data_IF_781043060903
#
_entry.id   IF_781043060903
#
_cell.length_a   1.000
_cell.length_b   1.000
_cell.length_c   1.000
_cell.angle_alpha   90.00
_cell.angle_beta   90.00
_cell.angle_gamma   90.00
#
_symmetry.space_group_name_H-M   'P 1'
#
loop_
_entity.id
_entity.type
_entity.pdbx_description
1 polymer ?
#
# COMPACT_ATOMS: atom_id res chain seq x y z
N UNK A 1 -28.12 -62.73 30.99
CA UNK A 1 -28.84 -62.74 29.95
C UNK A 1 -29.52 -61.07 29.82
N UNK A 2 -28.64 -60.56 28.87
CA UNK A 2 -29.43 -59.11 28.14
C UNK A 2 -28.80 -59.09 27.00
N UNK A 3 -29.70 -59.28 25.93
CA UNK A 3 -29.67 -59.26 24.66
C UNK A 3 -29.21 -57.60 24.17
N UNK A 4 -28.22 -57.37 23.45
CA UNK A 4 -28.05 -55.79 22.79
C UNK A 4 -28.62 -55.91 21.41
N UNK A 5 -29.67 -54.69 21.48
CA UNK A 5 -30.01 -54.78 19.65
C UNK A 5 -28.92 -53.69 19.13
N UNK A 6 -28.61 -54.18 18.36
CA UNK A 6 -27.45 -53.40 17.57
C UNK A 6 -28.29 -52.84 16.22
N UNK A 7 -28.76 -51.46 16.20
CA UNK A 7 -29.49 -50.55 15.06
C UNK A 7 -29.11 -50.43 13.39
N UNK A 8 -29.62 -50.71 12.86
CA UNK A 8 -29.48 -50.79 11.31
C UNK A 8 -29.04 -49.15 10.85
N UNK A 9 -28.91 -48.39 11.61
CA UNK A 9 -28.93 -46.82 10.99
C UNK A 9 -27.39 -46.69 10.42
N UNK A 10 -26.68 -47.28 10.45
CA UNK A 10 -24.96 -46.76 10.01
C UNK A 10 -24.66 -47.30 8.97
N UNK A 11 -24.72 -47.45 7.97
CA UNK A 11 -24.98 -48.16 6.67
C UNK A 11 -24.76 -47.63 5.65
N UNK A 12 -25.93 -46.77 5.92
CA UNK A 12 -26.80 -45.61 4.65
C UNK A 12 -25.93 -44.39 4.14
N UNK A 13 -24.42 -43.98 5.48
CA UNK A 13 -23.91 -42.44 5.41
C UNK A 13 -22.24 -42.90 4.66
N UNK A 14 -21.56 -44.03 4.55
CA UNK A 14 -20.34 -43.86 4.06
C UNK A 14 -21.02 -44.39 2.69
N UNK A 15 -22.16 -44.63 1.94
CA UNK A 15 -22.32 -44.96 0.04
C UNK A 15 -22.84 -43.32 -0.04
N UNK A 16 -22.98 -42.67 0.10
CA UNK A 16 -23.13 -41.19 -0.51
C UNK A 16 -21.91 -40.78 -0.47
N UNK A 17 -20.96 -40.44 0.26
CA UNK A 17 -18.84 -40.16 0.20
C UNK A 17 -18.40 -40.42 -0.75
N UNK A 18 -18.96 -41.94 -1.25
CA UNK A 18 -17.89 -42.72 -2.49
C UNK A 18 -18.42 -42.25 -3.69
N UNK A 19 -19.42 -41.47 -4.03
CA UNK A 19 -20.18 -40.91 -5.24
C UNK A 19 -19.69 -39.45 -5.67
N UNK A 20 -19.53 -38.54 -4.52
CA UNK A 20 -18.59 -37.66 -4.65
C UNK A 20 -16.97 -37.51 -4.87
N UNK A 21 -15.99 -38.20 -5.03
CA UNK A 21 -14.74 -38.44 -5.56
C UNK A 21 -15.07 -39.07 -6.72
N UNK A 22 -15.97 -39.79 -7.86
CA UNK A 22 -15.65 -40.05 -8.89
C UNK A 22 -15.95 -39.09 -9.91
N UNK A 23 -17.03 -37.63 -8.97
CA UNK A 23 -17.10 -36.80 -10.28
C UNK A 23 -15.89 -35.99 -10.84
N UNK A 24 -14.56 -35.90 -10.26
CA UNK A 24 -13.57 -35.04 -10.40
C UNK A 24 -12.42 -35.68 -11.24
N UNK A 25 -12.87 -37.10 -11.63
CA UNK A 25 -12.17 -37.53 -12.72
C UNK A 25 -12.82 -37.87 -14.19
N UNK A 26 -13.59 -36.31 -14.42
CA UNK A 26 -13.26 -36.10 -16.18
C UNK A 26 -11.96 -35.91 -16.42
N UNK A 27 -11.30 -36.81 -17.01
CA UNK A 27 -10.56 -36.92 -18.05
C UNK A 27 -10.80 -36.59 -19.58
N UNK A 28 -11.06 -34.95 -19.00
CA UNK A 28 -10.96 -33.70 -20.01
C UNK A 28 -9.76 -33.43 -19.70
N UNK A 29 -8.36 -34.61 -20.68
CA UNK A 29 -7.45 -33.93 -21.15
C UNK A 29 -8.00 -32.29 -21.68
N UNK A 30 -7.26 -31.34 -21.26
CA UNK A 30 -7.36 -30.37 -21.93
C UNK A 30 -6.10 -30.50 -22.91
N UNK A 31 -6.50 -31.16 -24.22
CA UNK A 31 -5.87 -31.29 -25.40
C UNK A 31 -5.51 -30.01 -25.78
N UNK A 32 -4.63 -29.16 -25.62
CA UNK A 32 -3.75 -28.28 -26.23
C UNK A 32 -3.24 -28.76 -27.40
N UNK A 33 -4.01 -29.42 -28.13
CA UNK A 33 -3.93 -29.68 -29.46
C UNK A 33 -3.48 -28.37 -30.06
N UNK A 34 -2.91 -27.43 -30.00
CA UNK A 34 -2.16 -26.16 -30.65
C UNK A 34 -1.35 -25.64 -29.55
N UNK A 35 0.14 -25.39 -29.86
CA UNK A 35 0.81 -24.57 -29.35
C UNK A 35 0.13 -23.36 -29.41
N UNK A 36 0.59 -22.53 -28.25
CA UNK A 36 0.55 -21.80 -27.71
C UNK A 36 1.72 -20.31 -27.51
N UNK A 37 1.55 -19.20 -27.55
CA UNK A 37 2.53 -18.14 -27.08
C UNK A 37 2.01 -17.27 -26.45
N UNK A 38 3.18 -16.85 -25.20
CA UNK A 38 2.83 -16.12 -23.69
C UNK A 38 3.94 -15.02 -23.72
N UNK A 39 4.00 -13.91 -23.07
CA UNK A 39 5.22 -13.11 -22.57
C UNK A 39 5.50 -13.97 -21.36
N UNK A 40 7.19 -14.39 -21.30
CA UNK A 40 7.62 -15.59 -20.19
C UNK A 40 7.25 -14.41 -18.76
N UNK A 41 6.70 -15.72 -18.14
CA UNK A 41 7.15 -15.14 -16.36
C UNK A 41 5.30 -14.59 -16.07
N UNK A 42 4.36 -14.70 -17.24
CA UNK A 42 3.43 -14.10 -17.15
C UNK A 42 2.19 -15.17 -16.74
N UNK A 43 2.86 -16.32 -16.56
CA UNK A 43 2.09 -17.71 -15.95
C UNK A 43 2.02 -18.13 -14.63
N UNK A 44 2.88 -17.24 -13.85
CA UNK A 44 2.83 -17.23 -12.47
C UNK A 44 2.36 -15.54 -12.21
N UNK A 45 2.92 -14.59 -12.94
CA UNK A 45 2.74 -13.13 -12.15
C UNK A 45 2.62 -12.09 -13.58
N UNK A 46 1.73 -11.73 -13.78
CA UNK A 46 1.58 -10.59 -15.02
C UNK A 46 2.19 -8.98 -14.42
N UNK A 47 2.41 -9.29 -13.31
CA UNK A 47 3.31 -7.78 -12.85
C UNK A 47 4.45 -8.59 -12.19
N UNK A 48 5.53 -7.84 -12.51
CA UNK A 48 6.94 -7.59 -12.23
C UNK A 48 7.28 -6.84 -11.77
N UNK A 49 7.98 -6.53 -10.38
CA UNK A 49 8.85 -5.18 -9.96
C UNK A 49 10.40 -5.21 -11.03
N UNK A 50 10.23 -3.82 -11.42
CA UNK A 50 11.16 -3.48 -12.12
C UNK A 50 12.09 -2.41 -11.21
N UNK A 51 13.09 -2.83 -10.38
CA UNK A 51 14.17 -0.91 -10.10
C UNK A 51 14.40 -0.68 -10.95
N UNK A 52 14.42 1.00 -10.55
CA UNK A 52 15.15 1.66 -11.50
C UNK A 52 15.64 2.54 -10.22
N UNK A 53 17.28 1.97 -10.10
CA UNK A 53 18.70 2.62 -9.13
C UNK A 53 18.98 4.13 -9.53
N UNK A 54 19.34 3.67 -10.78
CA UNK A 54 19.74 4.76 -11.73
C UNK A 54 19.50 4.91 -13.32
N UNK A 55 19.39 5.89 -13.79
CA UNK A 55 19.13 5.57 -15.48
C UNK A 55 20.40 6.01 -16.12
N UNK A 56 20.61 5.62 -17.85
CA UNK A 56 19.25 4.32 -18.04
C UNK A 56 19.36 2.83 -17.66
N UNK A 57 18.18 2.57 -16.89
CA UNK A 57 18.17 1.22 -16.54
C UNK A 57 17.26 0.57 -17.29
N UNK A 58 17.63 -0.62 -17.45
CA UNK A 58 17.11 -1.93 -18.45
C UNK A 58 16.65 -3.02 -18.00
N UNK A 59 15.00 -3.59 -18.54
CA UNK A 59 14.43 -5.04 -18.34
C UNK A 59 14.21 -5.53 -19.52
N UNK A 60 14.85 -7.29 -19.63
CA UNK A 60 14.75 -8.12 -20.84
C UNK A 60 13.30 -8.62 -20.77
N UNK A 61 12.00 -8.78 -21.55
CA UNK A 61 11.05 -8.90 -21.95
C UNK A 61 11.27 -10.46 -22.85
N UNK A 62 11.08 -11.47 -22.96
CA UNK A 62 10.88 -12.30 -23.67
C UNK A 62 9.65 -13.24 -24.14
N UNK A 63 9.24 -14.09 -25.03
CA UNK A 63 8.42 -15.21 -25.51
C UNK A 63 8.40 -16.26 -25.31
N UNK A 64 7.24 -16.86 -24.50
CA UNK A 64 7.60 -18.32 -24.81
C UNK A 64 6.68 -18.96 -25.73
N UNK A 65 7.13 -19.89 -26.26
CA UNK A 65 6.13 -21.02 -26.84
C UNK A 65 5.86 -22.30 -26.07
N UNK A 66 4.44 -22.45 -25.90
CA UNK A 66 4.24 -24.03 -24.95
C UNK A 66 5.11 -25.25 -25.49
N UNK A 67 5.56 -25.35 -26.91
CA UNK A 67 6.53 -25.93 -27.47
C UNK A 67 7.58 -25.57 -28.33
N UNK A 68 8.44 -26.21 -28.31
CA UNK A 68 9.45 -26.06 -29.55
C UNK A 68 8.48 -25.87 -30.79
N UNK A 69 9.30 -24.72 -31.80
CA UNK A 69 9.17 -24.27 -32.82
C UNK A 69 9.21 -25.08 -33.79
N UNK A 70 8.47 -25.65 -34.73
CA UNK A 70 9.25 -26.23 -35.76
C UNK A 70 10.22 -25.33 -36.76
N UNK A 71 9.87 -23.82 -36.69
CA UNK A 71 10.21 -22.80 -37.72
C UNK A 71 10.01 -21.56 -36.98
N UNK A 72 10.80 -20.75 -37.76
CA UNK A 72 11.44 -19.34 -37.15
C UNK A 72 9.87 -18.47 -36.69
N UNK A 73 9.27 -18.07 -35.94
CA UNK A 73 8.69 -17.04 -35.32
C UNK A 73 8.71 -16.12 -34.88
N UNK A 74 8.02 -15.19 -35.53
CA UNK A 74 8.44 -13.68 -35.42
C UNK A 74 7.35 -12.62 -34.78
N UNK A 75 7.55 -12.14 -33.60
CA UNK A 75 6.42 -11.72 -32.99
C UNK A 75 6.73 -10.13 -32.73
N UNK A 76 6.58 -9.01 -32.88
CA UNK A 76 6.43 -7.79 -32.75
C UNK A 76 5.85 -7.20 -31.33
N UNK A 77 6.75 -6.85 -30.14
CA UNK A 77 6.41 -6.50 -29.21
C UNK A 77 5.79 -5.36 -29.29
N UNK A 78 5.23 -4.24 -28.05
CA UNK A 78 5.00 -2.91 -27.94
C UNK A 78 4.94 -2.80 -26.67
N UNK A 79 4.80 -1.27 -26.36
CA UNK A 79 4.63 -0.80 -25.08
C UNK A 79 3.54 -0.27 -25.51
N UNK A 80 2.03 -0.64 -24.38
CA UNK A 80 0.86 -0.11 -24.51
C UNK A 80 0.43 0.54 -23.34
N UNK A 81 0.45 2.07 -23.39
CA UNK A 81 0.26 2.76 -22.06
C UNK A 81 -1.52 2.62 -21.63
N UNK A 82 -2.52 2.14 -22.64
CA UNK A 82 -3.97 2.31 -22.49
C UNK A 82 -3.95 1.03 -21.46
N UNK A 83 -2.89 -0.38 -21.51
CA UNK A 83 -3.14 -1.09 -20.79
C UNK A 83 -3.44 -1.10 -18.98
N UNK A 84 -2.87 0.14 -18.84
CA UNK A 84 -2.96 0.56 -17.27
C UNK A 84 -3.95 0.84 -16.77
N UNK A 85 -4.81 1.95 -17.97
CA UNK A 85 -6.33 2.35 -17.26
C UNK A 85 -6.78 0.76 -17.07
N UNK A 86 -7.30 -0.08 -17.84
CA UNK A 86 -7.61 -1.33 -18.03
C UNK A 86 -7.10 -2.10 -16.81
N UNK A 87 -6.07 -2.51 -16.27
CA UNK A 87 -5.30 -2.99 -15.01
C UNK A 87 -5.73 -2.54 -14.16
N UNK A 88 -5.50 -1.36 -13.97
CA UNK A 88 -6.20 -0.26 -12.44
C UNK A 88 -7.81 -0.69 -12.52
N UNK A 89 -8.55 -0.72 -13.61
CA UNK A 89 -10.02 -0.79 -13.37
C UNK A 89 -10.42 -2.70 -12.53
N UNK A 90 -9.44 -3.27 -13.31
CA UNK A 90 -9.94 -4.55 -13.11
C UNK A 90 -9.07 -5.12 -11.46
N UNK A 91 -8.16 -4.38 -10.86
CA UNK A 91 -7.13 -4.86 -10.08
C UNK A 91 -7.83 -3.82 -8.48
N UNK A 92 -8.39 -2.42 -9.02
CA UNK A 92 -8.57 -1.20 -8.10
C UNK A 92 -7.20 -0.77 -7.24
N UNK A 93 -6.63 -0.77 -8.74
CA UNK A 93 -5.44 -0.14 -8.17
C UNK A 93 -5.16 1.51 -8.84
N UNK A 94 -4.03 2.09 -8.66
CA UNK A 94 -3.83 3.65 -9.17
C UNK A 94 -2.67 3.84 -9.54
N UNK A 95 -2.30 2.80 -10.80
CA UNK A 95 -0.88 3.10 -11.62
C UNK A 95 -0.89 3.80 -12.09
N UNK A 96 0.13 5.19 -12.42
CA UNK A 96 -0.37 5.77 -14.26
C UNK A 96 1.01 5.47 -15.20
N UNK A 97 0.29 5.14 -16.03
CA UNK A 97 1.60 5.19 -17.12
C UNK A 97 2.49 5.77 -17.34
N UNK A 98 3.42 5.42 -17.45
CA UNK A 98 4.71 5.58 -18.24
C UNK A 98 4.59 6.64 -18.75
N UNK A 99 5.36 8.17 -18.26
CA UNK A 99 5.58 9.12 -19.47
C UNK A 99 6.26 8.93 -20.73
N UNK A 100 5.76 9.38 -21.98
CA UNK A 100 6.27 9.27 -23.46
C UNK A 100 7.73 10.64 -23.23
N UNK A 101 8.87 9.43 -23.74
CA UNK A 101 10.07 9.79 -23.89
C UNK A 101 11.09 9.13 -22.00
N UNK A 102 10.16 8.59 -21.55
CA UNK A 102 10.86 8.31 -20.14
C UNK A 102 11.21 6.65 -20.72
N UNK A 103 10.58 6.36 -21.73
CA UNK A 103 11.25 5.10 -22.03
C UNK A 103 10.59 4.86 -23.16
N UNK A 104 11.83 3.76 -23.94
CA UNK A 104 11.61 3.14 -25.08
C UNK A 104 11.70 1.68 -24.99
N UNK A 105 11.72 1.11 -26.05
CA UNK A 105 11.33 -0.28 -26.37
C UNK A 105 12.42 -0.47 -26.96
N UNK A 106 13.46 -1.21 -26.87
CA UNK A 106 14.87 -1.97 -27.89
C UNK A 106 14.42 -3.27 -28.44
N UNK A 107 14.68 -3.64 -29.64
CA UNK A 107 14.67 -4.94 -30.29
C UNK A 107 13.21 -4.92 -30.55
N UNK A 108 11.97 -4.27 -30.44
CA UNK A 108 10.39 -4.72 -30.51
C UNK A 108 10.12 -5.88 -31.16
N UNK A 109 11.11 -6.39 -32.52
CA UNK A 109 10.79 -7.47 -32.93
C UNK A 109 12.18 -8.79 -32.45
N UNK A 110 10.79 -9.38 -31.71
CA UNK A 110 11.88 -10.69 -31.41
C UNK A 110 11.89 -12.29 -32.29
N UNK A 111 12.04 -13.03 -32.10
CA UNK A 111 11.92 -14.20 -32.96
C UNK A 111 12.77 -15.55 -31.44
N UNK A 112 11.49 -16.61 -31.66
CA UNK A 112 11.77 -17.96 -31.56
C UNK A 112 12.28 -18.42 -32.81
N UNK A 113 13.67 -18.58 -32.60
CA UNK A 113 14.37 -19.35 -33.57
C UNK A 113 13.86 -21.09 -33.61
N UNK A 114 13.76 -21.87 -34.60
CA UNK A 114 13.23 -22.90 -35.43
C UNK A 114 13.84 -23.87 -34.03
N UNK A 115 13.06 -24.79 -33.69
CA UNK A 115 13.98 -25.76 -32.24
C UNK A 115 14.22 -25.36 -31.00
N UNK A 116 14.02 -23.85 -31.37
CA UNK A 116 13.73 -23.21 -29.00
C UNK A 116 12.42 -23.23 -29.02
N UNK A 117 11.75 -22.88 -27.67
CA UNK A 117 10.54 -22.00 -26.77
C UNK A 117 10.59 -20.88 -26.51
N UNK A 118 11.97 -20.39 -27.18
CA UNK A 118 12.07 -19.11 -25.73
C UNK A 118 12.51 -17.97 -26.76
N UNK A 119 12.02 -16.55 -27.25
CA UNK A 119 12.83 -15.66 -28.18
C UNK A 119 13.52 -14.61 -27.92
N UNK A 120 14.29 -14.39 -28.18
CA UNK A 120 14.67 -13.41 -28.08
C UNK A 120 14.48 -12.01 -27.64
N UNK A 121 15.39 -11.36 -27.05
CA UNK A 121 14.42 -10.59 -25.99
C UNK A 121 14.35 -8.87 -26.40
N UNK A 122 13.41 -8.71 -26.27
CA UNK A 122 12.66 -6.92 -26.04
C UNK A 122 13.20 -6.46 -25.09
N UNK A 123 13.95 -5.13 -25.15
CA UNK A 123 14.54 -4.71 -23.64
C UNK A 123 13.72 -3.27 -23.68
N UNK A 124 13.05 -3.09 -22.36
CA UNK A 124 12.43 -1.92 -22.00
C UNK A 124 13.33 -1.26 -21.38
N UNK A 125 13.76 -0.15 -21.91
CA UNK A 125 14.69 0.89 -21.12
C UNK A 125 14.33 1.92 -20.54
N UNK A 126 14.44 2.18 -19.13
CA UNK A 126 13.99 3.73 -18.84
C UNK A 126 15.00 5.04 -18.90
N UNK A 127 14.95 5.71 -19.89
CA UNK A 127 16.04 6.81 -20.11
C UNK A 127 16.06 7.63 -19.42
N UNK A 128 15.06 8.27 -18.12
CA UNK A 128 15.00 9.04 -17.79
C UNK A 128 13.70 9.39 -16.70
N UNK A 129 13.78 9.16 -15.64
CA UNK A 129 12.37 9.44 -14.31
C UNK A 129 12.39 10.97 -13.85
N UNK A 130 12.76 12.59 -14.64
CA UNK A 130 13.00 13.24 -14.42
C UNK A 130 11.42 14.00 -14.07
N UNK A 131 10.73 13.28 -15.09
CA UNK A 131 9.04 13.53 -15.41
C UNK A 131 8.26 12.94 -14.36
N UNK A 132 9.07 11.94 -13.87
CA UNK A 132 8.26 10.96 -12.65
C UNK A 132 7.23 11.80 -11.08
N UNK A 133 6.16 11.90 -10.88
CA UNK A 133 5.88 12.72 -10.16
C UNK A 133 5.89 11.79 -8.59
N UNK A 134 6.42 12.82 -7.74
CA UNK A 134 6.66 11.77 -6.76
C UNK A 134 5.38 11.28 -5.77
N UNK A 135 5.02 10.32 -5.04
CA UNK A 135 3.82 9.03 -4.85
C UNK A 135 3.46 8.73 -5.94
N UNK A 136 3.97 8.69 -7.16
CA UNK A 136 3.12 8.47 -8.49
C UNK A 136 4.10 6.70 -8.71
N UNK A 137 3.45 5.91 -8.71
CA UNK A 137 3.77 4.40 -8.98
C UNK A 137 3.41 4.31 -10.77
N UNK A 138 4.70 4.20 -11.73
CA UNK A 138 4.64 4.17 -12.78
C UNK A 138 4.35 2.34 -13.21
N UNK A 139 3.79 2.54 -14.22
CA UNK A 139 3.85 0.53 -15.05
C UNK A 139 3.96 1.16 -16.30
N UNK A 140 4.96 -0.33 -16.93
CA UNK A 140 4.95 -0.08 -18.43
C UNK A 140 4.36 -1.64 -18.65
N UNK A 141 3.25 -1.49 -19.34
CA UNK A 141 2.67 -2.66 -19.96
C UNK A 141 3.44 -3.26 -21.49
N UNK A 142 4.29 -4.10 -21.40
CA UNK A 142 4.81 -4.34 -22.82
C UNK A 142 4.07 -6.09 -23.33
N UNK A 143 3.32 -5.92 -24.19
CA UNK A 143 2.53 -6.74 -25.27
C UNK A 143 2.35 -6.91 -26.51
N UNK A 144 2.43 -8.14 -26.59
CA UNK A 144 2.90 -9.04 -28.19
C UNK A 144 1.54 -8.14 -29.05
N UNK A 145 1.45 -7.49 -29.88
CA UNK A 145 0.93 -6.83 -30.99
C UNK A 145 0.93 -7.79 -32.26
N UNK A 146 1.84 -8.18 -32.51
CA UNK A 146 1.32 -9.16 -33.44
C UNK A 146 2.43 -10.36 -33.87
N UNK A 147 1.77 -11.72 -34.73
CA UNK A 147 2.46 -12.62 -34.63
C UNK A 147 2.55 -12.50 -36.50
N UNK A 148 4.05 -13.05 -36.90
CA UNK A 148 3.99 -13.22 -38.34
C UNK A 148 4.87 -14.50 -38.68
N UNK A 149 4.97 -15.54 -39.66
CA UNK A 149 5.19 -16.52 -40.00
C UNK A 149 4.68 -17.89 -39.37
N UNK A 150 3.94 -17.54 -38.39
CA UNK A 150 2.87 -18.45 -37.77
C UNK A 150 1.75 -18.69 -37.22
N UNK A 151 0.82 -19.86 -37.40
CA UNK A 151 -0.69 -19.94 -37.46
C UNK A 151 -0.71 -19.91 -35.55
N UNK A 152 -0.03 -19.71 -34.71
CA UNK A 152 0.18 -19.96 -33.46
C UNK A 152 -0.79 -18.82 -32.65
N UNK A 153 -1.59 -19.71 -31.56
CA UNK A 153 -2.48 -18.61 -30.94
C UNK A 153 -1.38 -17.80 -29.57
N UNK A 154 -2.26 -16.83 -29.22
CA UNK A 154 -1.54 -15.87 -27.94
C UNK A 154 -2.48 -15.99 -26.89
N UNK A 155 -2.09 -16.57 -25.87
CA UNK A 155 -2.74 -16.94 -24.49
C UNK A 155 -3.31 -15.60 -23.92
N UNK A 156 -4.30 -15.46 -24.29
CA UNK A 156 -4.47 -13.89 -24.30
C UNK A 156 -4.49 -13.27 -22.23
N UNK A 157 -4.78 -13.88 -21.56
CA UNK A 157 -4.39 -13.77 -20.21
C UNK A 157 -2.97 -13.33 -19.76
N UNK A 158 -1.88 -13.89 -20.79
CA UNK A 158 -0.42 -13.91 -20.52
C UNK A 158 0.00 -13.39 -21.93
N UNK A 159 -0.58 -12.21 -22.19
CA UNK A 159 -0.07 -11.40 -23.70
C UNK A 159 0.62 -10.17 -23.20
N UNK A 160 0.37 -9.68 -21.95
CA UNK A 160 1.00 -8.32 -21.92
C UNK A 160 1.65 -8.61 -19.97
N UNK A 161 3.15 -7.97 -20.28
CA UNK A 161 3.79 -8.13 -18.63
C UNK A 161 3.81 -6.82 -18.21
N UNK A 162 3.15 -6.45 -16.92
CA UNK A 162 3.55 -5.37 -16.40
C UNK A 162 4.42 -5.17 -15.39
N UNK A 163 5.44 -3.75 -16.42
CA UNK A 163 6.77 -3.61 -15.46
C UNK A 163 6.12 -2.54 -14.47
N UNK A 164 6.45 -2.94 -13.01
CA UNK A 164 5.93 -1.90 -11.76
C UNK A 164 7.47 -1.15 -11.21
N UNK A 165 7.55 0.04 -12.04
CA UNK A 165 8.96 1.18 -11.46
C UNK A 165 8.58 1.25 -10.59
N UNK A 166 9.44 0.90 -9.62
CA UNK A 166 10.40 0.84 -8.21
C UNK A 166 11.05 1.55 -8.60
N UNK A 167 10.99 3.22 -7.67
CA UNK A 167 12.17 3.70 -7.84
C UNK A 167 12.71 3.88 -6.34
N UNK A 168 14.25 3.90 -6.08
CA UNK A 168 14.61 4.39 -4.55
C UNK A 168 15.05 5.78 -4.62
N UNK A 169 13.96 6.52 -3.84
CA UNK A 169 13.43 8.19 -3.47
C UNK A 169 14.49 7.64 -2.18
N UNK A 170 15.22 8.75 -2.20
CA UNK A 170 16.40 9.32 -1.21
C UNK A 170 15.04 10.52 -1.00
N UNK A 171 14.24 10.17 0.04
CA UNK A 171 13.29 11.73 0.66
C UNK A 171 13.70 11.95 2.15
N UNK A 172 13.26 13.53 2.35
CA UNK A 172 13.67 13.79 4.36
C UNK A 172 12.59 13.14 4.90
N UNK A 173 12.69 12.66 6.32
CA UNK A 173 11.32 12.56 6.92
C UNK A 173 11.43 13.32 8.26
N UNK A 174 10.54 13.82 8.93
CA UNK A 174 10.38 14.26 10.22
C UNK A 174 11.18 13.34 11.24
N UNK A 175 12.04 13.34 12.00
CA UNK A 175 12.29 12.95 13.40
C UNK A 175 11.76 13.57 14.41
N UNK A 176 10.96 13.36 15.38
CA UNK A 176 10.31 13.43 16.64
C UNK A 176 11.60 12.90 17.30
N UNK A 177 11.62 13.83 18.39
CA UNK A 177 12.21 13.75 19.56
C UNK A 177 11.52 14.44 20.91
N UNK A 178 12.31 13.84 21.97
CA UNK A 178 11.16 14.32 22.66
C UNK A 178 10.53 15.41 23.11
N UNK A 179 10.35 16.70 22.53
CA UNK A 179 9.74 18.23 22.71
C UNK A 179 9.41 18.17 21.28
N UNK A 180 9.27 17.28 20.24
CA UNK A 180 8.83 17.53 19.25
C UNK A 180 6.80 17.01 18.87
N UNK A 181 6.32 17.78 19.99
CA UNK A 181 4.81 17.35 19.74
C UNK A 181 4.13 18.37 19.45
N UNK A 182 2.84 18.21 18.83
CA UNK A 182 2.06 19.22 18.38
C UNK A 182 0.83 18.90 17.95
N UNK A 183 -0.10 20.30 17.95
CA UNK A 183 -1.40 20.09 18.29
C UNK A 183 -2.06 21.63 16.64
N UNK A 184 -2.88 21.02 16.11
CA UNK A 184 -3.36 22.01 15.01
C UNK A 184 -4.81 21.73 15.16
N UNK A 185 -5.51 23.06 14.51
CA UNK A 185 -7.20 22.40 15.27
C UNK A 185 -7.28 23.74 14.00
N UNK A 186 -7.90 22.92 12.21
CA UNK A 186 -7.54 23.75 11.20
C UNK A 186 -8.69 24.47 11.11
N UNK A 187 -9.02 25.31 10.36
CA UNK A 187 -10.26 26.35 9.89
C UNK A 187 -11.24 25.71 9.70
N UNK A 188 -11.01 24.93 8.96
CA UNK A 188 -12.33 24.19 8.41
C UNK A 188 -11.84 22.64 8.77
N UNK A 189 -12.91 22.05 9.04
CA UNK A 189 -13.59 20.50 9.62
C UNK A 189 -13.67 19.49 8.02
N UNK A 190 -13.01 18.40 7.76
CA UNK A 190 -13.56 17.69 6.92
C UNK A 190 -14.54 17.06 7.46
N UNK A 191 -15.53 17.16 6.95
CA UNK A 191 -16.88 15.66 7.19
C UNK A 191 -16.38 14.41 6.45
N UNK A 192 -16.36 13.26 7.28
CA UNK A 192 -16.18 12.06 6.72
C UNK A 192 -17.40 10.75 7.85
N UNK A 193 -17.55 10.22 6.71
CA UNK A 193 -19.05 9.43 6.57
C UNK A 193 -18.07 7.95 6.58
N UNK A 194 -17.06 7.88 5.88
CA UNK A 194 -16.05 6.61 5.92
C UNK A 194 -14.94 7.07 5.42
N UNK A 195 -13.97 6.91 5.99
CA UNK A 195 -12.72 6.93 5.98
C UNK A 195 -11.55 6.25 5.87
N UNK A 196 -10.34 6.77 5.23
CA UNK A 196 -9.41 6.20 5.26
C UNK A 196 -8.22 7.13 5.95
N UNK A 197 -7.31 6.93 6.94
CA UNK A 197 -6.29 7.84 7.46
C UNK A 197 -5.30 6.73 7.49
N UNK A 198 -3.92 7.26 6.76
CA UNK A 198 -2.95 6.45 6.69
C UNK A 198 -1.70 7.54 7.29
N UNK A 199 -0.41 6.88 7.56
CA UNK A 199 0.51 7.55 8.27
C UNK A 199 1.72 6.13 8.43
N UNK A 200 2.65 7.00 8.08
CA UNK A 200 4.16 6.08 8.02
C UNK A 200 4.97 6.83 9.38
N UNK A 201 5.32 5.54 10.00
CA UNK A 201 5.91 5.66 10.71
C UNK A 201 7.37 5.01 10.77
N UNK A 202 8.29 5.44 11.86
CA UNK A 202 9.88 4.84 11.95
C UNK A 202 9.90 5.26 13.17
N UNK A 203 9.58 3.54 13.78
CA UNK A 203 9.83 3.61 15.99
C UNK A 203 11.66 4.45 15.77
N UNK A 204 11.67 4.36 17.05
CA UNK A 204 13.20 4.59 17.11
C UNK A 204 12.95 4.49 18.81
N UNK A 205 12.45 4.36 19.47
CA UNK A 205 12.01 4.74 21.00
C UNK A 205 11.32 3.77 21.57
N UNK A 206 10.50 2.15 21.14
CA UNK A 206 8.99 1.85 21.38
C UNK A 206 10.09 0.97 22.40
N UNK A 207 9.66 1.01 23.34
CA UNK A 207 9.90 0.18 24.87
C UNK A 207 8.82 -0.45 25.99
N UNK A 208 9.12 -1.47 26.17
CA UNK A 208 8.04 -2.27 26.89
C UNK A 208 7.74 -1.48 28.29
N UNK A 209 7.35 -0.31 28.75
CA UNK A 209 7.55 0.82 29.84
C UNK A 209 6.45 0.91 29.95
N UNK A 210 4.93 1.04 29.29
CA UNK A 210 3.77 1.79 29.50
C UNK A 210 3.26 2.12 27.98
N UNK A 211 2.08 2.95 28.19
CA UNK A 211 1.80 3.61 27.24
C UNK A 211 2.57 4.52 26.83
N UNK A 212 2.67 4.70 25.60
CA UNK A 212 3.18 5.71 24.42
C UNK A 212 2.96 6.20 23.18
N UNK A 213 2.20 7.75 23.49
CA UNK A 213 1.38 7.85 22.40
C UNK A 213 1.92 8.85 21.31
N UNK A 214 1.47 8.34 19.52
CA UNK A 214 1.69 8.55 18.99
C UNK A 214 1.00 9.99 18.41
N UNK A 215 -0.06 9.77 17.99
CA UNK A 215 -1.30 10.62 17.32
C UNK A 215 -2.26 10.77 17.59
N UNK A 216 -3.06 11.58 17.75
CA UNK A 216 -4.55 11.68 17.23
C UNK A 216 -4.99 12.51 16.53
N UNK A 217 -6.33 12.13 15.94
CA UNK A 217 -7.08 13.02 14.74
C UNK A 217 -8.60 13.12 15.16
N UNK A 218 -8.94 14.03 15.57
CA UNK A 218 -10.09 14.60 16.49
C UNK A 218 -10.99 15.48 15.32
N UNK A 219 -12.37 15.65 16.26
CA UNK A 219 -13.31 16.71 16.17
C UNK A 219 -12.57 18.01 16.73
N UNK A 220 -12.64 19.14 16.31
CA UNK A 220 -12.01 20.48 17.09
C UNK A 220 -12.59 20.40 18.94
N UNK A 221 -13.57 19.84 19.27
CA UNK A 221 -14.02 19.79 20.64
C UNK A 221 -14.01 18.14 21.50
N UNK A 222 -13.08 17.74 20.54
CA UNK A 222 -12.86 16.68 21.18
C UNK A 222 -13.97 14.88 21.29
N UNK A 223 -14.84 15.29 21.08
CA UNK A 223 -15.83 15.04 21.27
C UNK A 223 -15.73 13.21 20.53
N UNK A 224 -15.36 12.98 19.59
CA UNK A 224 -14.66 12.00 18.40
C UNK A 224 -13.17 12.06 17.96
N UNK A 225 -12.87 11.69 18.90
CA UNK A 225 -10.89 11.29 18.56
C UNK A 225 -10.94 9.83 18.38
N UNK A 226 -10.23 9.84 17.05
CA UNK A 226 -9.35 8.36 16.88
C UNK A 226 -7.81 8.56 17.39
N UNK A 227 -7.15 7.58 18.44
CA UNK A 227 -6.04 8.08 19.08
C UNK A 227 -5.09 6.83 18.44
N UNK A 228 -4.19 6.85 18.14
CA UNK A 228 -3.00 5.94 18.27
C UNK A 228 -2.15 5.90 19.82
N UNK A 229 -1.90 4.30 19.95
CA UNK A 229 -1.10 4.67 21.49
C UNK A 229 -0.18 3.07 20.96
N UNK A 230 0.70 3.45 21.61
CA UNK A 230 1.64 1.81 21.89
C UNK A 230 2.29 1.72 23.27
N UNK A 231 1.97 0.41 23.42
CA UNK A 231 2.25 -0.01 25.04
C UNK A 231 0.89 -0.12 25.65
N UNK A 232 -0.03 0.00 25.14
CA UNK A 232 -1.42 0.42 26.28
C UNK A 232 -1.51 -1.17 26.27
N UNK A 233 -2.17 -0.59 28.25
CA UNK A 233 -2.17 -2.62 28.98
C UNK A 233 -1.15 -2.91 28.71
N UNK A 234 0.11 -2.74 28.77
CA UNK A 234 1.61 -3.70 28.66
C UNK A 234 1.27 -4.46 27.54
N UNK A 235 0.86 -3.95 26.64
CA UNK A 235 1.32 -4.96 25.64
C UNK A 235 2.53 -4.83 25.06
N UNK A 236 3.07 -5.72 24.31
CA UNK A 236 4.46 -6.12 24.10
C UNK A 236 4.64 -5.06 22.66
N UNK A 237 5.08 -3.52 22.34
CA UNK A 237 5.02 -2.70 21.21
C UNK A 237 3.99 -2.45 20.52
N UNK A 238 2.78 -3.68 20.74
CA UNK A 238 1.70 -3.95 19.57
C UNK A 238 0.69 -2.09 19.84
N UNK A 239 0.03 -1.77 18.78
CA UNK A 239 -0.42 -0.25 18.75
C UNK A 239 -1.73 -0.21 19.11
N UNK A 240 -2.28 0.57 19.69
CA UNK A 240 -4.01 0.76 20.13
C UNK A 240 -4.50 2.14 19.43
N UNK A 241 -5.55 0.98 18.34
CA UNK A 241 -6.52 2.32 17.36
C UNK A 241 -7.52 2.24 18.16
N UNK A 242 -7.65 3.33 19.00
CA UNK A 242 -8.77 3.59 19.45
C UNK A 242 -9.44 4.38 18.91
N UNK A 243 -11.21 4.44 18.54
CA UNK A 243 -12.15 5.30 17.49
C UNK A 243 -13.59 5.72 18.40
N UNK A 244 -14.34 6.18 17.69
CA UNK A 244 -15.65 6.63 18.45
C UNK A 244 -16.36 5.22 17.90
N UNK A 245 -15.63 4.52 16.72
CA UNK A 245 -16.46 3.39 15.96
C UNK A 245 -16.39 2.06 16.89
N UNK A 246 -15.18 1.69 17.37
CA UNK A 246 -14.28 1.18 18.18
C UNK A 246 -13.44 1.22 18.86
N UNK A 247 -12.57 -0.08 19.53
CA UNK A 247 -11.06 -0.19 19.98
C UNK A 247 -10.53 -1.30 19.18
N UNK A 248 -9.32 -0.96 18.24
CA UNK A 248 -8.56 -2.38 18.02
C UNK A 248 -7.27 -2.41 18.70
N UNK A 249 -6.89 -3.53 18.88
CA UNK A 249 -5.36 -3.72 19.48
C UNK A 249 -4.54 -4.60 18.09
N UNK A 250 -3.17 -3.84 17.67
CA UNK A 250 -2.53 -4.57 16.53
C UNK A 250 -2.24 -6.10 17.09
N UNK A 251 -2.39 -6.76 16.10
CA UNK A 251 -1.62 -8.09 15.91
C UNK A 251 -0.24 -8.08 15.51
N UNK A 252 -0.04 -7.64 15.08
CA UNK A 252 1.75 -6.97 14.86
C UNK A 252 2.21 -6.62 15.89
N UNK A 253 3.52 -7.16 16.49
CA UNK A 253 4.31 -6.50 17.36
C UNK A 253 4.95 -5.78 16.78
N UNK A 254 5.58 -4.06 16.74
CA UNK A 254 6.33 -2.68 16.06
C UNK A 254 7.19 -3.17 16.76
N UNK A 255 8.67 -3.25 15.93
CA UNK A 255 9.81 -3.31 16.04
C UNK A 255 10.49 -1.77 15.70
N UNK A 256 11.45 -1.43 16.39
CA UNK A 256 12.51 -0.20 16.01
C UNK A 256 12.95 0.05 14.71
N UNK A 257 13.53 0.82 14.15
CA UNK A 257 14.45 0.95 12.84
C UNK A 257 13.97 0.28 11.56
N UNK A 258 12.68 0.70 11.27
CA UNK A 258 12.20 0.10 10.33
C UNK A 258 10.47 0.69 10.06
N UNK A 259 10.48 1.39 8.55
CA UNK A 259 9.05 1.55 8.57
C UNK A 259 8.25 1.15 8.23
N UNK A 260 6.63 1.56 8.69
CA UNK A 260 5.31 1.12 8.50
C UNK A 260 4.85 1.78 8.18
N UNK A 261 3.67 1.62 7.05
CA UNK A 261 2.52 2.10 6.72
C UNK A 261 1.02 1.76 8.18
N UNK A 262 0.50 2.93 8.58
CA UNK A 262 -0.46 2.47 9.02
C UNK A 262 -1.72 2.65 8.54
N UNK A 263 -2.82 2.52 8.55
CA UNK A 263 -4.02 2.55 7.64
C UNK A 263 -4.93 2.12 8.40
N UNK A 264 -6.15 3.20 8.54
CA UNK A 264 -7.13 2.89 9.65
C UNK A 264 -8.20 3.31 8.36
N UNK A 265 -8.98 2.02 8.29
CA UNK A 265 -10.55 2.47 7.47
C UNK A 265 -11.99 1.68 8.39
N UNK A 266 -12.79 3.10 8.06
CA UNK A 266 -13.67 2.87 8.59
C UNK A 266 -14.64 2.83 6.84
N UNK A 267 -15.28 1.61 7.04
CA UNK A 267 -15.94 1.34 5.88
C UNK A 267 -17.62 1.41 5.71
N UNK A 268 -18.39 1.99 6.99
CA UNK A 268 -19.21 2.38 7.01
C UNK A 268 -20.38 1.00 7.67
N UNK A 269 -19.28 -0.15 8.27
CA UNK A 269 -19.64 -1.30 8.76
C UNK A 269 -18.46 -2.01 9.71
N UNK A 270 -17.21 -2.16 9.29
CA UNK A 270 -15.98 -2.23 9.78
C UNK A 270 -14.71 -1.73 10.08
N UNK A 271 -14.43 -1.38 10.97
CA UNK A 271 -12.96 -0.81 11.50
C UNK A 271 -11.96 -1.91 10.87
N UNK A 272 -11.30 -1.51 9.90
CA UNK A 272 -10.11 -2.28 9.74
C UNK A 272 -8.90 -1.39 10.01
N UNK A 273 -7.68 -2.57 9.83
CA UNK A 273 -6.30 -2.08 10.23
C UNK A 273 -5.43 -2.92 9.25
N UNK A 274 -4.76 -1.91 8.73
CA UNK A 274 -3.75 -2.61 7.86
C UNK A 274 -1.85 -2.20 8.43
N UNK A 275 -1.49 -3.21 8.16
CA UNK A 275 0.16 -2.44 8.32
C UNK A 275 0.93 -3.21 6.81
N UNK A 276 1.46 -2.53 6.39
CA UNK A 276 1.97 -2.08 5.35
C UNK A 276 1.45 -2.96 4.05
N UNK A 277 0.09 -2.26 4.27
CA UNK A 277 -1.49 -2.85 3.15
C UNK A 277 -1.97 -4.33 3.57
N UNK A 278 -1.40 -5.08 4.26
CA UNK A 278 -1.89 -6.05 4.79
C UNK A 278 -2.94 -6.06 5.62
N UNK A 279 -4.18 -6.73 5.78
CA UNK A 279 -5.03 -6.69 7.19
C UNK A 279 -4.41 -7.30 8.19
N UNK A 280 -4.50 -6.17 9.48
CA UNK A 280 -3.54 -6.58 10.41
C UNK A 280 -5.13 -7.13 11.85
N UNK A 281 -6.08 -6.20 11.60
CA UNK A 281 -6.81 -6.57 12.86
C UNK A 281 -7.78 -5.78 11.68
N UNK A 282 -9.36 -6.15 12.76
CA UNK A 282 -10.94 -5.53 12.13
C UNK A 282 -11.72 -5.85 13.36
N UNK A 283 -13.15 -4.94 13.14
CA UNK A 283 -14.32 -5.29 14.06
C UNK A 283 -15.25 -4.71 13.13
N UNK A 284 -16.41 -5.46 13.72
CA UNK A 284 -17.65 -4.77 13.30
C UNK A 284 -17.87 -3.33 14.60
N UNK A 285 -17.81 -2.02 13.98
CA UNK A 285 -17.84 -0.86 14.77
C UNK A 285 -19.60 -0.31 14.89
N UNK A 286 -19.59 0.48 15.53
CA UNK A 286 -20.91 1.02 15.59
C UNK A 286 -20.90 2.77 15.14
N UNK A 287 -21.31 3.14 14.23
CA UNK A 287 -21.51 4.29 13.48
C UNK A 287 -21.58 5.23 14.76
N UNK A 288 -20.78 6.07 15.10
CA UNK A 288 -21.31 7.58 15.49
C UNK A 288 -21.96 8.23 15.03
N UNK A 289 -22.75 8.58 13.55
CA UNK A 289 -22.93 9.40 12.62
C UNK A 289 -21.92 10.38 11.78
N UNK A 290 -20.29 9.73 11.62
CA UNK A 290 -19.53 10.10 10.85
C UNK A 290 -18.49 10.75 11.90
N UNK A 291 -17.60 11.36 11.38
CA UNK A 291 -16.82 12.28 12.29
C UNK A 291 -16.21 13.35 11.35
N UNK A 292 -16.35 14.67 12.26
CA UNK A 292 -15.43 15.77 11.41
C UNK A 292 -14.33 16.02 12.01
N UNK A 293 -13.04 15.60 10.54
CA UNK A 293 -11.77 16.13 11.21
C UNK A 293 -11.07 17.13 11.22
N UNK A 294 -10.95 17.96 11.94
CA UNK A 294 -10.44 19.17 12.31
C UNK A 294 -9.35 19.76 13.16
N UNK A 295 -8.79 18.59 14.08
CA UNK A 295 -7.15 18.48 14.77
C UNK A 295 -6.73 17.31 14.86
N UNK A 296 -5.68 17.95 14.58
CA UNK A 296 -4.43 16.83 14.27
C UNK A 296 -3.06 16.63 15.32
N UNK A 297 -3.21 16.05 16.22
CA UNK A 297 -1.94 15.88 17.57
C UNK A 297 -0.70 14.63 17.01
N UNK A 298 0.24 15.26 16.99
CA UNK A 298 1.46 14.44 17.19
C UNK A 298 2.19 14.45 18.34
N UNK A 299 2.70 13.52 18.67
CA UNK A 299 4.00 12.92 19.69
C UNK A 299 2.88 13.51 21.15
N UNK A 300 1.34 13.50 21.05
CA UNK A 300 0.68 13.67 21.86
C UNK A 300 -0.81 12.80 21.74
N UNK A 301 -1.58 12.74 22.61
CA UNK A 301 -2.87 12.29 22.11
C UNK A 301 -4.13 12.55 23.33
N UNK A 302 -5.45 12.95 22.96
CA UNK A 302 -6.24 13.08 23.59
C UNK A 302 -5.94 14.30 24.90
N UNK A 303 -5.89 15.44 24.09
CA UNK A 303 -5.81 16.74 24.39
C UNK A 303 -4.21 16.58 25.11
N UNK A 304 -3.54 15.93 25.42
CA UNK A 304 -1.98 16.45 26.54
C UNK A 304 -1.06 15.74 26.04
N UNK A 305 -0.25 16.51 26.10
CA UNK A 305 1.24 16.19 26.22
C UNK A 305 1.54 15.48 27.40
N UNK A 306 2.11 14.38 27.37
CA UNK A 306 2.71 13.45 28.71
C UNK A 306 4.39 12.98 28.50
N UNK A 307 5.09 13.83 28.47
CA UNK A 307 6.67 13.73 28.83
C UNK A 307 6.77 12.35 28.67
N UNK A 308 6.20 11.00 29.61
CA UNK A 308 6.59 10.12 30.58
C UNK A 308 5.92 9.18 28.52
N UNK A 309 4.94 9.80 28.02
CA UNK A 309 4.85 8.73 26.96
C UNK A 309 5.20 8.96 25.92
N UNK A 310 5.80 9.92 26.00
CA UNK A 310 6.69 10.18 24.32
C UNK A 310 7.65 9.10 24.36
N UNK A 311 7.71 8.81 22.98
CA UNK A 311 8.78 7.76 22.14
C UNK A 311 9.17 8.44 20.88
N UNK A 312 11.02 8.42 20.89
CA UNK A 312 11.36 8.28 19.49
C UNK A 312 10.87 8.06 18.30
N UNK A 313 10.39 8.59 17.19
CA UNK A 313 10.09 8.18 16.17
C UNK A 313 10.37 9.38 14.72
N UNK A 314 10.71 8.68 13.55
CA UNK A 314 10.35 9.31 12.19
C UNK A 314 8.94 8.65 12.14
N UNK A 315 8.31 10.44 10.79
CA UNK A 315 7.14 10.02 10.06
C UNK A 315 7.30 10.82 9.15
N UNK A 316 6.58 10.53 8.06
CA UNK A 316 5.73 11.00 6.76
C UNK A 316 4.81 10.30 6.33
N UNK A 317 4.24 11.00 5.18
CA UNK A 317 2.86 10.38 4.55
C UNK A 317 1.72 10.31 5.31
N UNK A 318 1.12 11.28 5.81
CA UNK A 318 -0.24 11.85 6.87
C UNK A 318 -0.89 11.58 5.42
N UNK A 319 -2.26 10.86 5.35
CA UNK A 319 -3.05 10.90 4.16
C UNK A 319 -4.50 10.83 4.91
N UNK A 320 -5.49 11.93 5.02
CA UNK A 320 -6.65 11.95 5.10
C UNK A 320 -7.71 11.52 3.83
N UNK A 321 -8.67 10.59 4.01
CA UNK A 321 -9.39 10.27 2.27
C UNK A 321 -11.15 10.23 3.42
N UNK A 322 -11.65 10.88 2.49
CA UNK A 322 -13.26 10.95 2.81
C UNK A 322 -13.96 9.47 2.26
N UNK A 323 -13.19 8.25 2.07
CA UNK A 323 -13.83 6.99 1.05
C UNK A 323 -12.86 5.71 2.23
N UNK A 324 -13.29 4.40 1.83
CA UNK A 324 -13.22 3.66 2.07
C UNK A 324 -11.79 3.10 1.61
N UNK A 325 -10.45 3.23 1.30
CA UNK A 325 -9.61 2.29 0.61
C UNK A 325 -9.39 0.74 0.50
N UNK A 326 -9.27 -0.07 -0.66
CA UNK A 326 -8.67 -0.73 -0.83
C UNK A 326 -7.92 -1.45 -1.01
N UNK A 327 -7.65 -2.78 -0.04
CA UNK A 327 -5.79 -3.60 0.87
C UNK A 327 -5.15 -3.09 -0.55
N UNK A 328 -5.61 -3.01 -2.08
CA UNK A 328 -4.79 -2.70 -3.45
C UNK A 328 -4.69 -1.23 -3.33
N UNK A 329 -5.43 -0.62 -2.94
CA UNK A 329 -4.97 1.30 -3.16
C UNK A 329 -3.92 1.16 -2.09
N UNK A 330 -4.50 0.90 -0.93
CA UNK A 330 -3.35 1.06 -0.07
C UNK A 330 -2.00 0.21 0.13
N UNK A 331 -1.47 -0.84 -0.78
CA UNK A 331 -0.34 -1.65 -0.98
C UNK A 331 0.05 -0.98 -2.34
N UNK A 332 -0.88 0.01 -2.99
CA UNK A 332 0.04 1.00 -4.29
C UNK A 332 0.26 2.14 -3.84
N UNK A 333 -0.52 2.30 -2.91
CA UNK A 333 0.28 3.78 -1.72
C UNK A 333 1.28 4.02 -0.92
N UNK A 334 1.98 2.55 -0.53
CA UNK A 334 3.08 2.51 -0.12
C UNK A 334 4.22 3.30 0.08
N UNK A 335 4.72 4.00 -1.26
CA UNK A 335 5.54 4.82 -1.42
C UNK A 335 5.22 6.66 -1.72
N UNK A 336 3.89 6.73 -1.56
CA UNK A 336 3.19 7.82 -1.94
C UNK A 336 2.04 7.63 -2.60
N UNK A 337 1.29 8.50 -2.98
CA UNK A 337 -0.25 8.78 -3.58
C UNK A 337 0.25 10.17 -4.35
N UNK A 338 -0.47 9.87 -5.69
CA UNK A 338 -0.82 11.40 -6.32
C UNK A 338 -1.58 12.53 -5.45
N UNK A 339 -1.05 13.93 -5.13
CA UNK A 339 -1.85 14.73 -4.53
C UNK A 339 -2.96 15.09 -4.94
N UNK A 340 -3.78 14.63 -5.98
CA UNK A 340 -4.89 15.10 -6.76
C UNK A 340 -5.51 13.25 -6.85
N UNK A 341 -5.30 12.86 -6.36
CA UNK A 341 -5.80 11.18 -6.03
C UNK A 341 -7.70 11.60 -5.43
N UNK A 342 -8.79 10.63 -6.15
CA UNK A 342 -9.88 11.18 -5.80
C UNK A 342 -10.62 10.29 -4.10
N UNK A 343 -10.86 11.56 -3.96
CA UNK A 343 -11.33 11.31 -2.00
C UNK A 343 -10.15 11.72 -1.23
N UNK A 344 -8.59 11.67 -1.67
CA UNK A 344 -7.68 12.54 -1.02
C UNK A 344 -7.79 13.83 -0.07
N UNK A 345 -8.53 14.18 0.99
CA UNK A 345 -9.22 15.43 1.72
C UNK A 345 -7.53 16.62 1.87
N UNK A 346 -6.65 15.85 2.54
CA UNK A 346 -5.40 16.26 3.43
C UNK A 346 -4.15 15.42 3.09
N UNK A 347 -3.16 15.97 2.67
CA UNK A 347 -2.33 14.82 2.70
C UNK A 347 -0.55 15.90 3.06
N UNK A 348 -0.07 15.43 3.90
CA UNK A 348 1.28 15.95 4.94
C UNK A 348 2.60 14.83 4.02
N UNK A 349 3.01 15.18 3.12
CA UNK A 349 4.60 14.47 2.73
C UNK A 349 5.80 14.36 3.73
N UNK A 350 5.49 15.60 4.88
CA UNK A 350 6.87 15.75 6.04
C UNK A 350 8.08 15.81 4.99
N UNK A 351 8.11 16.05 4.08
CA UNK A 351 9.54 15.40 3.28
C UNK A 351 10.03 17.09 2.80
N UNK A 352 9.80 18.03 3.24
CA UNK A 352 10.06 19.29 2.92
C UNK A 352 11.34 19.42 3.46
N UNK A 353 12.28 18.78 4.54
CA UNK A 353 13.36 18.75 4.63
C UNK A 353 14.07 19.69 4.98
N UNK A 354 13.39 21.10 5.98
CA UNK A 354 14.16 22.32 6.40
C UNK A 354 12.83 22.84 6.94
N UNK A 355 12.22 23.80 7.74
CA UNK A 355 11.76 24.48 8.61
C UNK A 355 10.69 24.16 9.58
N UNK A 356 9.55 24.05 9.73
CA UNK A 356 8.47 24.10 10.85
C UNK A 356 7.40 24.06 9.87
N UNK A 357 7.00 24.55 8.83
CA UNK A 357 5.89 24.42 8.27
C UNK A 357 5.60 23.23 7.56
N UNK A 358 4.28 22.88 7.24
CA UNK A 358 4.42 21.04 6.86
C UNK A 358 2.57 21.80 5.50
N UNK A 359 3.39 21.77 4.58
CA UNK A 359 2.33 21.90 3.30
C UNK A 359 0.94 20.71 3.00
N UNK A 360 -0.09 21.02 2.70
CA UNK A 360 -1.20 20.50 2.69
C UNK A 360 -0.79 20.01 0.76
N UNK A 361 -0.27 18.73 0.29
CA UNK A 361 -0.01 19.28 -0.81
C UNK A 361 -1.30 18.56 -1.46
N UNK A 362 -2.58 18.77 -1.19
CA UNK A 362 -3.80 18.23 -1.89
C UNK A 362 -4.01 19.80 -2.22
N UNK A 363 -3.44 20.94 -1.81
CA UNK A 363 -4.05 22.39 -1.91
C UNK A 363 -4.95 22.59 -1.41
N UNK A 364 -5.73 22.13 -0.43
CA UNK A 364 -7.19 21.89 0.25
C UNK A 364 -7.23 23.23 1.19
N UNK A 365 -5.95 23.64 1.59
CA UNK A 365 -5.82 24.78 3.04
C UNK A 365 -5.50 23.95 4.49
N UNK A 366 -4.46 22.85 4.66
CA UNK A 366 -4.74 22.06 5.53
C UNK A 366 -3.44 22.07 5.96
N UNK A 367 -2.61 23.40 5.94
CA UNK A 367 -0.86 23.75 5.76
C UNK A 367 -0.87 23.72 7.46
N UNK A 368 0.07 22.91 8.11
CA UNK A 368 0.46 23.08 9.61
C UNK A 368 1.66 23.89 9.89
N UNK A 369 1.67 24.89 10.42
CA UNK A 369 2.66 25.48 11.30
C UNK A 369 3.05 25.35 12.06
N UNK A 370 4.03 24.29 12.76
CA UNK A 370 4.75 23.55 13.90
C UNK A 370 4.34 24.84 15.05
N UNK A 371 4.81 26.31 14.50
CA UNK A 371 5.30 27.36 15.62
C UNK A 371 3.57 27.70 16.26
N UNK A 372 2.78 27.11 15.82
CA UNK A 372 1.23 27.65 15.91
C UNK A 372 0.72 26.22 16.59
N UNK A 373 0.87 25.82 17.81
CA UNK A 373 0.42 25.12 18.94
C UNK A 373 -0.77 25.58 19.34
N UNK A 374 -1.84 24.75 18.95
CA UNK A 374 -3.28 25.55 19.19
C UNK A 374 -3.74 25.74 20.62
N UNK A 375 -3.27 24.87 21.37
CA UNK A 375 -3.79 23.86 22.79
C UNK A 375 -3.14 23.94 24.00
N UNK A 376 -3.58 24.42 25.10
CA UNK A 376 -3.15 24.05 26.47
C UNK A 376 -3.51 22.28 26.55
N UNK A 377 -2.45 21.92 27.59
CA UNK A 377 -2.30 21.15 27.95
C UNK A 377 -2.85 20.53 29.76
N UNK A 378 -3.04 19.52 29.48
CA UNK A 378 -3.58 18.67 31.21
C UNK A 378 -2.80 19.43 32.14
N UNK A 379 -3.34 19.79 33.00
CA UNK A 379 -2.70 20.22 34.69
C UNK A 379 -2.08 19.30 35.23
N UNK A 380 -0.87 19.15 35.28
CA UNK A 380 0.26 18.36 35.12
C UNK A 380 1.29 17.90 34.06
N UNK A 381 0.78 18.05 33.35
CA UNK A 381 1.52 17.82 32.09
C UNK A 381 2.55 18.72 31.81
N UNK A 382 3.46 18.30 31.02
CA UNK A 382 4.95 19.35 30.53
C UNK A 382 3.84 19.91 29.24
N UNK A 383 4.19 21.24 29.16
CA UNK A 383 3.37 21.60 28.33
C UNK A 383 4.90 21.66 27.16
N UNK A 384 4.21 21.83 25.86
CA UNK A 384 5.03 21.22 24.19
C UNK A 384 5.68 23.30 25.19
N UNK A 385 6.91 23.40 25.11
CA UNK A 385 7.43 25.16 24.84
C UNK A 385 6.74 25.45 24.15
N UNK A 386 7.00 27.09 23.63
CA UNK A 386 7.10 27.76 22.66
C UNK A 386 7.97 27.57 21.60
N UNK A 387 8.92 26.94 21.90
CA UNK A 387 9.65 26.55 20.81
C UNK A 387 10.09 24.48 20.52
N UNK A 388 8.94 24.26 20.95
CA UNK A 388 8.79 22.72 20.67
C UNK A 388 9.25 23.00 18.93
N UNK A 389 8.96 23.72 18.16
CA UNK A 389 9.20 23.16 16.50
C UNK A 389 10.68 23.23 16.29
N UNK A 390 11.71 23.54 17.57
CA UNK A 390 13.05 23.71 17.22
C UNK A 390 13.89 22.09 17.68
N UNK A 391 13.18 21.54 18.11
CA UNK A 391 13.00 20.03 18.25
C UNK A 391 13.08 19.03 16.69
N UNK A 392 12.42 20.05 15.78
CA UNK A 392 11.86 19.15 14.55
C UNK A 392 13.21 19.22 13.91
N UNK A 393 13.63 17.85 13.64
CA UNK A 393 15.11 17.19 13.26
C UNK A 393 14.87 16.78 11.54
N UNK A 394 14.87 17.64 10.62
CA UNK A 394 15.20 16.60 9.40
C UNK A 394 16.22 15.62 9.25
N UNK A 395 15.80 14.43 8.69
CA UNK A 395 16.48 13.25 8.60
C UNK A 395 16.24 12.90 7.14
N UNK A 396 17.79 12.95 6.08
CA UNK A 396 17.69 12.14 5.24
C UNK A 396 17.49 10.79 5.66
N UNK A 397 17.13 9.88 4.60
CA UNK A 397 16.72 9.03 4.57
C UNK A 397 16.73 8.12 3.67
N UNK A 398 17.87 7.22 3.82
CA UNK A 398 18.36 6.60 2.99
C UNK A 398 17.67 4.76 3.03
N UNK A 399 17.15 4.84 3.92
CA UNK A 399 16.51 3.48 4.17
C UNK A 399 15.27 3.68 3.39
N UNK A 400 14.92 2.66 2.06
CA UNK A 400 13.89 2.98 0.92
C UNK A 400 12.63 2.79 2.03
N UNK A 401 11.76 3.40 2.28
CA UNK A 401 10.52 3.69 2.83
C UNK A 401 9.61 2.63 1.64
N UNK A 402 9.41 2.44 0.67
CA UNK A 402 9.17 1.76 -0.39
C UNK A 402 9.45 0.03 -0.08
N UNK A 403 10.83 -0.18 0.50
CA UNK A 403 11.30 -1.52 0.25
C UNK A 403 10.37 -2.25 1.29
N UNK A 404 9.48 -3.41 0.63
CA UNK A 404 8.94 -4.33 1.21
C UNK A 404 9.64 -5.61 0.77
#
# INVERSE_FOLDING_TARGET
>A
MKTTIFSKNTIGALAVCSLLLSACRGDGGFDYDHSALYVSGTDENPVVKFVVEDTPASYAVTVQSTEKVASDVKLLMAIDRSKVAEYNEANKTNYFAIPEGAVELENPEVVISEGNAISSAATVRVLSTEQFEEGCTYMVPVTIKGISGSMMNIIEGSRTIFLRISRVLNFAAVNADYNASSNFIFENAIPLTTFTYEMKIYPTGLANSGPQRFCALEQADESKALLLRFNEANTSNKLQVMTPYGTLMSNTEFANNQWYLLSIVWDGTNLLFYVNGVLDNSLAGKDPGGVNFQRFEIGMSWGGYNSRQFFGHRFCEFRVWDRALSASEILGGLCGVAANSNGLQAYWKFNEGTGHVFHDATGHGFDMDWKQTSRAIYEGDMLPTPDAYKSIKWVKDDINKCAQ
#
